data_IF_734547198942
#
_entry.id   IF_734547198942
#
_cell.length_a   1.000
_cell.length_b   1.000
_cell.length_c   1.000
_cell.angle_alpha   90.00
_cell.angle_beta   90.00
_cell.angle_gamma   90.00
#
_symmetry.space_group_name_H-M   'P 1'
#
loop_
_entity.id
_entity.type
_entity.pdbx_description
1 polymer ?
#
# COMPACT_ATOMS: atom_id res chain seq x y z
N UNK A 1 8.22 -19.64 4.76
CA UNK A 1 8.41 -18.88 3.61
C UNK A 1 7.75 -16.98 4.11
N UNK A 2 8.99 -16.43 3.75
CA UNK A 2 8.76 -14.85 3.86
C UNK A 2 7.89 -14.22 3.00
N UNK A 3 6.79 -13.80 3.12
CA UNK A 3 5.99 -12.61 2.41
C UNK A 3 5.69 -11.10 2.98
N UNK A 4 6.67 -10.26 2.54
CA UNK A 4 6.48 -8.96 2.38
C UNK A 4 5.57 -8.44 1.99
N UNK A 5 4.57 -7.78 2.29
CA UNK A 5 3.47 -7.15 1.61
C UNK A 5 3.17 -5.96 2.29
N UNK A 6 2.76 -4.81 0.86
CA UNK A 6 2.96 -3.64 0.63
C UNK A 6 1.51 -2.80 0.70
N UNK A 7 1.04 -2.07 1.60
CA UNK A 7 -0.15 -0.84 1.57
C UNK A 7 -0.12 -0.24 1.00
N UNK A 8 -1.13 0.40 0.20
CA UNK A 8 -0.88 1.71 -0.18
C UNK A 8 -2.58 2.19 -0.26
N UNK A 9 -2.53 3.53 0.74
CA UNK A 9 -3.30 4.08 1.12
C UNK A 9 -3.73 5.22 0.74
N UNK A 10 -4.92 5.68 0.16
CA UNK A 10 -5.19 6.85 -0.65
C UNK A 10 -6.06 7.49 0.19
N UNK A 11 -5.91 9.15 0.09
CA UNK A 11 -6.57 10.09 1.01
C UNK A 11 -6.56 11.05 0.46
N UNK A 12 -7.77 11.62 0.63
CA UNK A 12 -8.55 12.88 0.11
C UNK A 12 -8.91 13.56 1.41
N UNK A 13 -8.63 15.25 1.73
CA UNK A 13 -9.06 16.44 2.40
C UNK A 13 -8.64 15.05 3.53
N UNK A 14 -8.07 14.64 3.93
CA UNK A 14 -7.65 13.92 5.36
C UNK A 14 -8.66 12.74 5.69
N UNK A 15 -9.03 12.38 4.65
CA UNK A 15 -10.11 10.89 4.61
C UNK A 15 -9.73 10.05 4.13
N UNK A 16 -9.33 8.90 4.47
CA UNK A 16 -8.63 7.54 3.75
C UNK A 16 -10.06 6.99 3.12
N UNK A 17 -9.80 6.97 1.89
CA UNK A 17 -10.86 6.57 0.78
C UNK A 17 -10.58 5.23 0.35
N UNK A 18 -9.96 4.57 0.56
CA UNK A 18 -9.27 3.53 -0.20
C UNK A 18 -7.75 3.05 0.42
N UNK A 19 -7.75 1.90 0.81
CA UNK A 19 -6.41 0.75 0.81
C UNK A 19 -6.34 0.07 -0.51
N UNK A 20 -5.33 -0.28 -0.61
CA UNK A 20 -4.64 -1.84 -1.00
C UNK A 20 -3.77 -2.46 -1.28
N UNK A 21 -3.10 -3.68 -0.95
CA UNK A 21 -2.38 -4.24 -0.72
C UNK A 21 -1.63 -4.92 -1.79
N UNK A 22 -0.58 -4.73 -2.08
CA UNK A 22 -0.12 -4.91 -3.25
C UNK A 22 1.30 -5.90 -3.17
N UNK A 23 1.87 -6.82 -3.59
CA UNK A 23 3.00 -7.87 -3.37
C UNK A 23 4.30 -7.27 -3.89
N UNK A 24 4.89 -5.55 -4.34
CA UNK A 24 6.14 -5.74 -4.27
C UNK A 24 5.81 -4.00 -4.47
N UNK A 25 7.15 -3.48 -4.67
CA UNK A 25 7.64 -2.07 -4.62
C UNK A 25 6.88 -1.34 -5.87
N UNK A 26 7.18 -2.20 -7.07
CA UNK A 26 6.39 -2.09 -8.10
C UNK A 26 5.63 -1.58 -8.40
N UNK A 27 4.66 -2.63 -7.95
CA UNK A 27 2.99 -2.62 -7.98
C UNK A 27 2.62 -1.16 -7.32
N UNK A 28 3.34 -1.14 -5.65
CA UNK A 28 2.52 0.32 -4.93
C UNK A 28 3.34 1.47 -6.08
N UNK A 29 4.20 1.65 -6.68
CA UNK A 29 4.85 2.76 -7.07
C UNK A 29 3.74 3.23 -8.30
N UNK A 30 3.08 1.96 -8.83
CA UNK A 30 2.48 2.18 -10.20
C UNK A 30 1.01 2.40 -9.47
N UNK A 31 0.30 1.70 -8.75
CA UNK A 31 -0.79 2.02 -7.79
C UNK A 31 -0.45 2.82 -7.39
N UNK A 32 -0.24 3.88 -7.08
CA UNK A 32 0.23 5.49 -5.63
C UNK A 32 0.40 6.37 -7.45
N UNK A 33 1.01 6.05 -8.17
CA UNK A 33 0.61 7.23 -9.23
C UNK A 33 -0.84 7.23 -10.05
N UNK A 34 -1.43 5.87 -10.06
CA UNK A 34 -2.55 6.28 -10.62
C UNK A 34 -3.15 7.17 -9.38
N UNK A 35 -3.16 7.01 -8.61
CA UNK A 35 -4.34 7.63 -7.58
C UNK A 35 -3.96 8.99 -7.59
N UNK A 36 -2.62 9.21 -7.74
CA UNK A 36 -2.16 10.85 -7.48
C UNK A 36 -3.16 11.50 -8.78
N UNK A 37 -3.01 10.77 -9.63
CA UNK A 37 -3.44 11.31 -11.16
C UNK A 37 -4.80 11.63 -10.87
N UNK A 38 -5.46 10.87 -9.94
CA UNK A 38 -7.04 11.37 -9.50
C UNK A 38 -7.01 12.42 -8.59
N UNK A 39 -6.47 12.64 -7.56
CA UNK A 39 -6.20 13.69 -6.90
C UNK A 39 -6.35 13.28 -5.69
N UNK A 40 -5.96 11.89 -5.79
CA UNK A 40 -5.49 11.43 -4.20
C UNK A 40 -3.86 11.49 -3.48
N UNK A 41 -3.97 11.30 -2.06
CA UNK A 41 -2.81 11.75 -1.71
C UNK A 41 -2.29 10.23 -1.16
N UNK A 42 -1.45 9.25 -2.08
CA UNK A 42 -1.06 7.95 -1.87
C UNK A 42 -0.05 7.83 -1.49
N UNK A 43 -0.41 6.99 0.26
CA UNK A 43 1.02 7.00 1.17
C UNK A 43 1.17 5.86 1.51
N UNK A 44 2.29 4.85 1.30
CA UNK A 44 2.98 3.53 1.03
C UNK A 44 3.15 3.07 2.70
N UNK A 45 2.41 2.33 3.10
CA UNK A 45 2.82 1.60 4.42
C UNK A 45 3.15 0.61 4.17
N UNK A 46 4.25 -0.08 4.83
CA UNK A 46 4.71 -1.29 4.93
C UNK A 46 4.23 -2.06 5.82
N UNK A 47 3.57 -3.63 5.48
CA UNK A 47 2.94 -4.21 6.68
C UNK A 47 4.25 -5.22 6.41
N UNK A 48 3.70 -6.13 7.94
CA UNK A 48 4.71 -6.67 8.23
C UNK A 48 4.97 -8.09 7.57
N UNK A 49 5.38 -8.73 7.61
CA UNK A 49 6.05 -10.16 7.24
C UNK A 49 4.93 -11.31 7.60
N UNK A 50 4.33 -12.37 7.03
CA UNK A 50 3.89 -13.17 7.49
C UNK A 50 4.34 -14.48 8.04
N UNK A 51 5.24 -14.43 7.85
CA UNK A 51 6.66 -15.62 8.10
C UNK A 51 6.39 -15.36 9.74
N UNK A 52 6.35 -14.56 10.53
CA UNK A 52 7.08 -14.53 12.13
C UNK A 52 5.68 -14.65 12.69
N UNK A 53 4.43 -15.41 11.84
CA UNK A 53 3.46 -15.88 12.82
C UNK A 53 4.25 -17.36 12.98
N UNK A 54 5.07 -18.11 12.53
CA UNK A 54 5.55 -19.01 12.64
C UNK A 54 5.28 -19.87 14.07
N UNK A 55 6.03 -18.69 14.45
CA UNK A 55 6.46 -19.33 16.27
C UNK A 55 5.19 -20.24 17.20
#
# INVERSE_FOLDING_TARGET
>A
MSIALLRVESWRDGVLIAARTVPNANAARVYMASQEARGFRALLVHTRTETERAA
#
